data_IF_714551429317
#
_entry.id   IF_714551429317
#
_cell.length_a   1.000
_cell.length_b   1.000
_cell.length_c   1.000
_cell.angle_alpha   90.00
_cell.angle_beta   90.00
_cell.angle_gamma   90.00
#
_symmetry.space_group_name_H-M   'P 1'
#
loop_
_entity.id
_entity.type
_entity.pdbx_description
1 polymer ?
#
# COMPACT_ATOMS: atom_id res chain seq x y z
N UNK A 1 6.92 15.45 6.35
CA UNK A 1 5.44 14.78 5.80
C UNK A 1 4.77 14.90 7.74
N UNK A 2 3.52 14.81 7.24
CA UNK A 2 2.25 15.00 8.71
C UNK A 2 1.77 15.85 8.72
N UNK A 3 0.18 15.85 8.45
CA UNK A 3 -0.64 17.08 9.33
C UNK A 3 -0.81 16.53 10.72
N UNK A 4 -0.31 18.05 11.24
CA UNK A 4 -0.31 18.00 12.45
C UNK A 4 -1.99 18.05 13.24
N UNK A 5 -3.08 17.86 12.25
CA UNK A 5 -4.43 17.43 12.73
C UNK A 5 -4.98 16.21 12.32
N UNK A 6 -4.02 15.25 12.31
CA UNK A 6 -4.23 13.84 11.77
C UNK A 6 -5.67 13.16 13.03
N UNK A 7 -6.85 12.97 12.70
CA UNK A 7 -7.74 12.45 13.35
C UNK A 7 -8.33 10.87 12.69
N UNK A 8 -8.25 10.06 13.42
CA UNK A 8 -8.47 8.62 12.91
C UNK A 8 -10.05 7.95 12.04
N UNK A 9 -11.25 9.20 13.24
CA UNK A 9 -12.25 8.71 12.83
C UNK A 9 -12.66 9.20 11.49
N UNK A 10 -11.84 10.11 10.69
CA UNK A 10 -12.13 10.85 9.38
C UNK A 10 -11.49 9.54 8.16
N UNK A 11 -10.95 8.11 8.96
CA UNK A 11 -9.93 7.17 7.68
C UNK A 11 -11.62 6.39 7.02
N UNK A 12 -11.34 7.14 5.55
CA UNK A 12 -12.62 5.78 4.82
C UNK A 12 -11.91 4.38 4.79
N UNK A 13 -11.01 4.41 4.90
CA UNK A 13 -10.33 3.06 4.91
C UNK A 13 -9.04 2.57 5.61
N UNK A 14 -9.05 1.77 6.76
CA UNK A 14 -7.59 1.39 7.60
C UNK A 14 -7.38 -0.34 7.42
N UNK A 15 -6.84 -0.84 6.73
CA UNK A 15 -6.01 -1.90 7.21
C UNK A 15 -5.34 -2.15 7.12
N UNK A 16 -5.14 -3.93 7.96
CA UNK A 16 -3.68 -4.19 8.34
C UNK A 16 -3.75 -5.33 7.06
N UNK A 17 -2.32 -5.13 6.71
CA UNK A 17 -1.34 -6.00 5.04
C UNK A 17 -0.19 -6.78 5.93
N UNK A 18 0.20 -8.16 5.26
CA UNK A 18 1.11 -8.18 5.69
C UNK A 18 2.25 -7.56 4.71
N UNK A 19 3.90 -7.56 5.84
CA UNK A 19 4.59 -7.22 4.88
C UNK A 19 5.36 -8.09 4.91
N UNK A 20 5.83 -8.20 3.06
CA UNK A 20 6.81 -8.89 2.50
C UNK A 20 8.11 -8.22 2.51
N UNK A 21 9.19 -9.19 2.28
CA UNK A 21 10.88 -8.52 2.24
C UNK A 21 10.95 -9.35 0.55
N UNK A 22 11.62 -8.02 -0.12
CA UNK A 22 11.74 -8.13 -1.73
C UNK A 22 13.46 -8.21 -1.00
N UNK A 23 13.67 -9.00 -2.24
CA UNK A 23 15.40 -9.29 -2.62
C UNK A 23 16.11 -8.13 -3.17
N UNK A 24 15.19 -7.13 -4.35
CA UNK A 24 15.51 -6.16 -4.87
C UNK A 24 15.34 -4.84 -3.73
N UNK A 25 16.00 -3.74 -3.22
CA UNK A 25 15.08 -2.78 -2.58
C UNK A 25 15.10 -1.63 -3.08
N UNK A 26 13.95 -1.21 -3.29
CA UNK A 26 13.23 0.21 -3.53
C UNK A 26 13.68 1.52 -2.85
N UNK A 27 14.42 2.11 -3.42
CA UNK A 27 15.02 3.59 -2.81
C UNK A 27 13.86 4.87 -3.09
N UNK A 28 12.87 4.54 -3.87
CA UNK A 28 11.85 5.63 -4.03
C UNK A 28 10.13 4.85 -3.38
N UNK A 29 10.45 5.21 -2.37
CA UNK A 29 8.41 5.02 -1.75
C UNK A 29 7.78 5.07 -3.31
N UNK A 30 6.91 4.30 -3.49
CA UNK A 30 6.04 3.69 -4.72
C UNK A 30 4.79 2.67 -4.74
N UNK A 31 3.84 3.50 -5.39
CA UNK A 31 2.82 2.54 -5.28
C UNK A 31 2.48 2.71 -6.95
N UNK A 32 1.85 1.45 -7.13
CA UNK A 32 1.02 1.21 -8.45
C UNK A 32 -0.26 0.27 -8.05
N UNK A 33 -0.09 -0.01 -9.70
CA UNK A 33 -1.73 -0.50 -9.31
C UNK A 33 -1.67 -1.64 -10.38
N UNK A 34 -2.11 -2.69 -10.69
CA UNK A 34 -2.48 -3.77 -11.45
C UNK A 34 -3.23 -4.10 -11.43
N UNK A 35 -4.06 -4.49 -12.95
CA UNK A 35 -5.06 -5.15 -13.16
C UNK A 35 -5.45 -6.34 -12.76
N UNK A 36 -6.83 -6.82 -11.92
CA UNK A 36 -6.98 -7.79 -11.43
C UNK A 36 -8.39 -8.44 -12.11
N UNK A 37 -9.02 -10.01 -12.02
CA UNK A 37 -9.90 -10.10 -12.55
C UNK A 37 -11.73 -9.25 -12.15
N UNK A 38 -11.26 -8.95 -10.99
CA UNK A 38 -12.56 -7.77 -10.76
C UNK A 38 -12.03 -6.69 -9.56
N UNK A 39 -10.92 -6.24 -10.25
CA UNK A 39 -10.34 -5.25 -9.27
C UNK A 39 -9.29 -4.75 -10.08
N UNK A 40 -8.69 -3.70 -9.04
CA UNK A 40 -6.97 -3.45 -9.19
C UNK A 40 -6.50 -4.94 -7.69
N UNK A 41 -5.27 -4.48 -7.74
CA UNK A 41 -4.02 -4.98 -6.84
C UNK A 41 -3.29 -3.40 -6.77
N UNK A 42 -3.41 -3.21 -5.17
CA UNK A 42 -2.21 -2.00 -5.04
C UNK A 42 -0.89 -2.22 -4.50
N UNK A 43 0.00 -2.21 -5.19
CA UNK A 43 1.00 -2.49 -4.77
C UNK A 43 1.93 -1.34 -4.04
N UNK A 44 2.37 -1.54 -3.18
CA UNK A 44 3.29 -0.99 -2.58
C UNK A 44 4.43 -1.08 -2.08
N UNK A 45 5.85 -0.47 -2.29
CA UNK A 45 7.37 -0.42 -2.43
C UNK A 45 8.02 0.14 -1.91
N UNK A 46 9.30 -0.08 -0.33
CA UNK A 46 10.12 0.72 -0.43
C UNK A 46 10.66 0.03 0.64
N UNK A 47 12.43 0.55 0.37
CA UNK A 47 13.41 -0.84 0.90
C UNK A 47 13.35 -1.61 0.61
N UNK A 48 13.53 -2.85 1.71
CA UNK A 48 13.02 -4.53 1.60
C UNK A 48 11.84 -4.65 1.28
N UNK A 49 10.53 -3.85 1.80
CA UNK A 49 9.55 -3.81 1.84
C UNK A 49 8.27 -3.79 0.81
N UNK A 50 7.49 -4.51 0.95
CA UNK A 50 7.21 -4.86 -0.29
C UNK A 50 5.04 -5.49 0.26
N UNK A 51 4.21 -4.47 -0.38
CA UNK A 51 2.85 -4.81 0.38
C UNK A 51 1.61 -5.07 -0.80
N UNK A 52 0.53 -5.69 -0.75
CA UNK A 52 -0.22 -5.69 -1.79
C UNK A 52 -1.51 -5.72 -1.24
N UNK A 53 -2.35 -4.75 -1.95
CA UNK A 53 -3.55 -4.94 -1.21
C UNK A 53 -4.53 -5.30 -2.32
N UNK A 54 -5.55 -5.88 -2.36
CA UNK A 54 -6.37 -6.23 -3.28
C UNK A 54 -8.08 -5.65 -3.45
N UNK A 55 -8.04 -4.43 -4.18
CA UNK A 55 -9.20 -4.09 -4.42
C UNK A 55 -10.60 -4.81 -5.37
N UNK A 56 -11.11 -4.87 -4.74
CA UNK A 56 -12.23 -5.72 -5.25
C UNK A 56 -13.49 -4.71 -5.77
N UNK A 57 -14.49 -5.00 -6.58
CA UNK A 57 -15.54 -4.29 -6.58
C UNK A 57 -16.49 -5.28 -8.03
#
# INVERSE_FOLDING_TARGET
WGAFKYDAKKDVLRVSVPVQKTTEPMDMFSIAFAKATAGADMMIAWDEAYVSLPLRF
#
